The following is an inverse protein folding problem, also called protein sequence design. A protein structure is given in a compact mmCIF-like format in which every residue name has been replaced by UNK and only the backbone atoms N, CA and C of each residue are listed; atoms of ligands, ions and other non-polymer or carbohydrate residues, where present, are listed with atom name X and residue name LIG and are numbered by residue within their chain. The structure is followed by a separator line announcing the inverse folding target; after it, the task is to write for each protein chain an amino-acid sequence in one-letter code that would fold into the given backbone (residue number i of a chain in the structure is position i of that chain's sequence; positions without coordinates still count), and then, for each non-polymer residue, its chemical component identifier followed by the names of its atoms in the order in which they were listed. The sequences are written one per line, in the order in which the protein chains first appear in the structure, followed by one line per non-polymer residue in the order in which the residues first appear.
data_IF_343542434958
#
_entry.id   IF_343542434958
#
_cell.length_a   1.000
_cell.length_b   1.000
_cell.length_c   1.000
_cell.angle_alpha   90.00
_cell.angle_beta   90.00
_cell.angle_gamma   90.00
#
_symmetry.space_group_name_H-M   'P 1'
#
loop_
_entity.id
_entity.type
_entity.pdbx_description
1 polymer ?
#
# COMPACT_ATOMS: atom_id res chain seq x y z
N UNK A 1 15.16 -33.15 28.71
CA UNK A 1 15.71 -33.44 28.57
C UNK A 1 15.81 -32.48 27.12
N UNK A 2 16.80 -31.44 26.20
CA UNK A 2 16.62 -31.05 25.66
C UNK A 2 17.03 -31.55 23.95
N UNK A 3 15.78 -32.04 23.09
CA UNK A 3 16.12 -31.78 21.94
C UNK A 3 17.06 -31.12 21.43
N UNK A 4 18.26 -31.26 20.88
CA UNK A 4 19.46 -30.71 20.18
C UNK A 4 19.06 -31.40 18.86
N UNK A 5 18.27 -30.63 17.87
CA UNK A 5 18.39 -30.48 16.42
C UNK A 5 19.27 -29.93 15.92
N UNK A 6 20.40 -30.73 15.48
CA UNK A 6 21.28 -29.51 14.58
C UNK A 6 20.81 -29.48 13.45
N UNK A 7 21.41 -28.48 12.60
CA UNK A 7 20.63 -27.66 11.87
C UNK A 7 21.63 -28.35 10.86
N UNK A 8 20.95 -29.39 9.91
CA UNK A 8 21.38 -30.15 9.22
C UNK A 8 20.55 -29.86 8.12
N UNK A 9 21.02 -28.92 7.07
CA UNK A 9 21.01 -28.82 5.46
C UNK A 9 20.60 -29.66 4.88
N UNK A 10 18.92 -30.45 5.00
CA UNK A 10 18.41 -31.33 3.89
C UNK A 10 18.74 -31.10 2.63
N UNK A 11 19.62 -31.80 1.75
CA UNK A 11 19.47 -31.35 0.09
C UNK A 11 18.30 -31.67 -0.37
N UNK A 12 18.18 -30.60 -1.27
CA UNK A 12 16.90 -30.88 -2.06
C UNK A 12 16.74 -32.07 -3.16
N UNK A 13 16.05 -32.65 -2.37
CA UNK A 13 15.47 -34.00 -3.58
C UNK A 13 14.12 -33.59 -4.05
N UNK A 14 14.16 -33.02 -5.31
CA UNK A 14 12.87 -32.73 -6.54
C UNK A 14 13.04 -31.82 -6.27
N UNK A 15 13.75 -30.72 -6.22
CA UNK A 15 13.16 -29.42 -6.92
C UNK A 15 12.36 -28.32 -6.49
N UNK A 16 11.85 -28.85 -5.09
CA UNK A 16 10.93 -27.58 -4.52
C UNK A 16 11.49 -26.66 -3.46
N UNK A 17 10.78 -25.76 -3.34
CA UNK A 17 11.49 -24.29 -2.88
C UNK A 17 11.41 -24.91 -1.44
N UNK A 18 12.32 -24.92 -0.38
CA UNK A 18 12.12 -24.45 0.90
C UNK A 18 12.90 -23.79 1.54
N UNK A 19 11.81 -23.38 2.44
CA UNK A 19 12.69 -21.93 3.15
C UNK A 19 12.35 -22.12 4.73
N UNK A 20 13.41 -21.92 5.84
CA UNK A 20 12.77 -22.33 7.07
C UNK A 20 12.79 -20.90 7.36
N UNK A 21 11.52 -20.95 8.77
CA UNK A 21 10.90 -19.91 9.33
C UNK A 21 11.57 -20.19 10.45
N UNK A 22 12.43 -19.03 11.32
CA UNK A 22 12.66 -19.45 12.77
C UNK A 22 11.28 -18.47 13.72
N UNK A 23 11.03 -19.73 14.37
CA UNK A 23 9.65 -19.67 15.18
C UNK A 23 9.78 -19.64 16.85
N UNK A 24 11.26 -19.53 17.22
CA UNK A 24 11.90 -20.25 18.60
C UNK A 24 11.51 -21.47 19.09
N UNK A 25 11.66 -22.44 18.23
CA UNK A 25 11.13 -23.81 18.20
C UNK A 25 9.90 -24.25 18.88
N UNK A 26 8.95 -22.75 18.54
CA UNK A 26 7.18 -23.01 18.93
C UNK A 26 6.87 -23.42 17.80
N UNK A 27 5.80 -24.90 17.16
CA UNK A 27 5.28 -24.86 16.02
C UNK A 27 4.22 -24.13 16.10
N UNK A 28 3.85 -23.21 15.96
CA UNK A 28 2.14 -21.88 16.11
C UNK A 28 1.69 -22.82 15.36
N UNK A 29 0.30 -22.67 15.06
CA UNK A 29 -1.30 -22.77 14.50
C UNK A 29 -0.83 -24.97 14.10
N UNK A 30 -0.62 -25.59 15.17
CA UNK A 30 -0.73 -26.80 15.14
C UNK A 30 -1.36 -27.09 16.87
N UNK A 31 -1.72 -29.00 16.68
CA UNK A 31 -2.31 -29.12 18.21
C UNK A 31 -0.76 -29.15 19.29
N UNK A 32 -0.14 -28.87 18.53
CA UNK A 32 1.27 -28.83 20.24
C UNK A 32 0.98 -27.67 21.17
N UNK A 33 0.14 -26.43 20.23
CA UNK A 33 0.80 -25.33 20.96
C UNK A 33 -0.46 -24.98 21.83
N UNK A 34 -1.79 -26.04 21.95
CA UNK A 34 -2.94 -26.47 22.80
C UNK A 34 -3.13 -25.96 24.43
N UNK A 35 -1.63 -26.61 24.98
CA UNK A 35 -1.59 -26.27 26.33
C UNK A 35 -0.92 -24.77 26.75
N UNK A 36 -0.30 -24.17 26.05
CA UNK A 36 0.11 -23.08 26.18
C UNK A 36 -1.29 -22.11 25.65
N UNK A 37 -1.99 -22.29 24.93
CA UNK A 37 -3.19 -21.52 24.46
C UNK A 37 -4.20 -21.14 25.65
N UNK A 38 -4.29 -22.63 26.25
CA UNK A 38 -5.19 -22.54 27.26
C UNK A 38 -4.85 -21.34 28.69
N UNK A 39 -3.20 -21.58 28.78
CA UNK A 39 -2.85 -20.39 29.77
C UNK A 39 -2.80 -18.99 29.43
N UNK A 40 -2.57 -18.63 28.15
CA UNK A 40 -2.55 -17.38 27.56
C UNK A 40 -3.90 -16.98 27.48
N UNK A 41 -5.21 -17.66 27.45
CA UNK A 41 -6.32 -17.25 27.19
C UNK A 41 -6.55 -16.45 28.66
N UNK A 42 -6.54 -16.86 29.72
CA UNK A 42 -6.47 -16.90 31.07
C UNK A 42 -5.99 -15.05 31.69
N UNK A 43 -4.57 -15.40 30.90
CA UNK A 43 -3.74 -14.22 31.41
C UNK A 43 -4.33 -12.77 30.35
N UNK A 44 -4.79 -12.93 28.93
CA UNK A 44 -5.45 -12.20 28.19
C UNK A 44 -6.29 -11.76 28.49
N UNK A 45 -7.14 -12.59 29.14
CA UNK A 45 -8.72 -12.37 29.48
C UNK A 45 -8.48 -10.99 30.45
N UNK A 46 -7.44 -11.27 31.23
CA UNK A 46 -7.63 -10.68 32.31
C UNK A 46 -6.48 -8.62 31.51
N UNK A 47 -5.72 -8.90 31.00
CA UNK A 47 -4.96 -7.94 30.45
C UNK A 47 -5.50 -7.30 29.67
N UNK A 48 -6.25 -7.96 28.80
CA UNK A 48 -7.32 -7.44 27.35
C UNK A 48 -8.37 -7.20 27.63
N UNK A 49 -9.16 -6.80 28.42
CA UNK A 49 -10.83 -7.42 28.70
C UNK A 49 -11.68 -6.60 28.00
N UNK A 50 -10.99 -5.78 26.99
CA UNK A 50 -11.22 -4.55 25.75
C UNK A 50 -12.38 -5.43 25.24
N UNK A 51 -13.42 -5.09 24.13
CA UNK A 51 -14.40 -5.45 23.16
C UNK A 51 -13.35 -4.73 21.92
N UNK A 52 -13.53 -5.03 20.93
CA UNK A 52 -12.91 -4.40 19.69
C UNK A 52 -14.09 -4.76 18.52
N UNK A 53 -14.36 -3.99 17.77
CA UNK A 53 -15.37 -3.40 16.56
C UNK A 53 -14.51 -3.63 15.40
N UNK A 54 -14.10 -4.44 14.55
CA UNK A 54 -12.94 -4.23 13.51
C UNK A 54 -13.71 -3.25 12.69
N UNK A 55 -13.29 -2.21 12.00
CA UNK A 55 -13.49 -1.49 10.49
C UNK A 55 -13.62 -2.67 9.48
N UNK A 56 -14.37 -2.49 8.64
CA UNK A 56 -14.67 -3.26 7.54
C UNK A 56 -13.27 -3.52 6.20
N UNK A 57 -12.46 -2.21 7.08
CA UNK A 57 -11.01 -2.45 6.02
C UNK A 57 -10.39 -3.40 6.83
N UNK A 58 -10.40 -3.67 8.05
CA UNK A 58 -9.40 -4.61 8.61
C UNK A 58 -10.14 -6.02 8.11
N UNK A 59 -9.55 -7.50 7.20
CA UNK A 59 -9.45 -8.42 6.70
C UNK A 59 -8.76 -8.75 7.02
N UNK A 60 -9.64 -9.96 8.89
CA UNK A 60 -9.53 -11.22 9.15
C UNK A 60 -8.82 -12.16 8.43
N UNK A 61 -7.56 -13.16 8.57
CA UNK A 61 -6.93 -14.13 8.52
C UNK A 61 -7.65 -15.38 9.01
N UNK A 62 -7.83 -15.63 10.45
CA UNK A 62 -8.48 -16.39 11.23
C UNK A 62 -9.59 -16.75 11.49
N UNK A 63 -10.75 -15.62 10.89
CA UNK A 63 -12.16 -16.42 10.91
C UNK A 63 -12.86 -15.44 10.56
N UNK A 64 -13.96 -15.93 9.65
CA UNK A 64 -14.60 -14.51 8.66
C UNK A 64 -15.81 -14.46 9.84
N UNK A 65 -15.80 -15.23 11.46
CA UNK A 65 -16.96 -15.16 12.01
C UNK A 65 -16.70 -13.95 12.45
N UNK A 66 -15.59 -12.98 12.76
CA UNK A 66 -15.52 -11.66 13.50
C UNK A 66 -15.54 -10.57 12.71
N UNK A 67 -16.07 -10.52 11.29
CA UNK A 67 -16.44 -9.64 10.49
C UNK A 67 -17.78 -8.99 10.75
N UNK A 68 -17.73 -7.73 10.94
CA UNK A 68 -19.06 -6.89 11.36
C UNK A 68 -19.70 -7.29 12.70
N UNK A 69 -19.07 -8.27 13.49
CA UNK A 69 -19.33 -8.23 14.74
C UNK A 69 -18.50 -7.83 16.00
N UNK A 70 -18.81 -7.26 17.24
CA UNK A 70 -17.85 -6.83 18.27
C UNK A 70 -17.54 -8.36 18.98
N UNK A 71 -16.11 -8.52 19.56
CA UNK A 71 -15.98 -9.83 20.04
C UNK A 71 -14.80 -9.29 21.06
N UNK A 72 -14.58 -10.32 22.07
CA UNK A 72 -13.50 -10.29 22.54
C UNK A 72 -12.00 -10.25 21.99
N UNK A 73 -11.15 -8.74 22.54
CA UNK A 73 -9.85 -8.82 22.17
C UNK A 73 -9.55 -10.02 22.17
N UNK A 74 -9.19 -10.98 23.52
CA UNK A 74 -8.65 -11.66 23.60
C UNK A 74 -8.90 -13.31 22.68
N UNK A 75 -10.33 -13.07 22.93
CA UNK A 75 -10.80 -14.28 21.82
C UNK A 75 -9.89 -14.37 20.01
N UNK A 76 -9.90 -13.30 20.07
CA UNK A 76 -9.55 -13.09 18.88
C UNK A 76 -8.15 -13.11 18.08
N UNK A 77 -7.35 -13.12 19.54
CA UNK A 77 -5.66 -13.34 19.28
C UNK A 77 -5.71 -14.69 19.90
N UNK A 78 -6.39 -15.01 20.78
CA UNK A 78 -6.15 -16.92 20.55
C UNK A 78 -6.82 -17.53 19.44
N UNK A 79 -7.73 -17.16 18.79
CA UNK A 79 -8.20 -17.77 17.61
C UNK A 79 -7.14 -17.61 16.63
N UNK A 80 -6.42 -16.63 15.96
CA UNK A 80 -5.18 -16.43 15.96
C UNK A 80 -4.11 -16.85 15.91
N UNK A 81 -3.65 -17.59 17.16
CA UNK A 81 -2.57 -18.22 17.27
C UNK A 81 -2.95 -19.63 17.67
N UNK A 82 -4.58 -20.15 17.45
CA UNK A 82 -4.64 -21.75 17.50
C UNK A 82 -5.15 -21.82 16.43
N UNK A 83 -6.13 -21.39 15.51
CA UNK A 83 -6.40 -20.87 14.01
C UNK A 83 -5.51 -21.25 12.90
N UNK A 84 -5.34 -22.02 11.89
CA UNK A 84 -4.94 -21.48 10.27
C UNK A 84 -5.14 -20.40 10.34
N UNK A 85 -4.25 -19.48 9.23
CA UNK A 85 -4.03 -18.45 8.61
C UNK A 85 -5.07 -18.51 7.16
N UNK A 86 -6.18 -18.04 6.92
CA UNK A 86 -6.45 -18.00 5.77
C UNK A 86 -6.02 -17.19 4.98
N UNK A 87 -4.63 -16.94 4.84
CA UNK A 87 -3.65 -15.75 3.85
C UNK A 87 -4.37 -15.89 2.71
N UNK A 88 -4.08 -16.78 1.57
CA UNK A 88 -4.54 -17.14 0.39
C UNK A 88 -5.81 -16.19 0.35
N UNK A 89 -7.10 -16.95 0.69
CA UNK A 89 -8.56 -16.68 0.70
C UNK A 89 -8.20 -15.11 1.06
N UNK A 90 -8.00 -14.55 1.59
CA UNK A 90 -7.89 -13.07 2.07
C UNK A 90 -7.66 -12.25 1.45
N UNK A 91 -6.07 -12.67 0.67
CA UNK A 91 -5.14 -12.08 -0.13
C UNK A 91 -6.12 -11.93 -2.05
N UNK A 92 -7.42 -12.68 -1.93
CA UNK A 92 -7.63 -12.92 -3.30
C UNK A 92 -8.94 -12.01 -3.18
N UNK A 93 -9.43 -11.33 -2.19
CA UNK A 93 -10.18 -9.85 -1.15
C UNK A 93 -9.51 -8.87 -2.25
N UNK A 94 -8.13 -8.73 -2.72
CA UNK A 94 -7.30 -7.85 -2.67
C UNK A 94 -7.72 -7.42 -4.44
N UNK A 95 -8.14 -6.04 -4.37
CA UNK A 95 -8.51 -5.32 -5.74
C UNK A 95 -7.32 -5.44 -6.97
N UNK A 96 -7.56 -5.56 -8.23
CA UNK A 96 -6.82 -4.94 -8.89
C UNK A 96 -6.09 -3.71 -9.01
N UNK A 97 -5.14 -3.35 -9.54
CA UNK A 97 -4.46 -2.24 -9.66
C UNK A 97 -4.14 -1.58 -8.29
N UNK A 98 -4.11 -2.39 -6.91
CA UNK A 98 -3.67 -1.73 -5.55
C UNK A 98 -2.12 -1.70 -5.61
N UNK A 99 -2.32 -0.66 -4.27
CA UNK A 99 -0.39 -0.69 -4.13
C UNK A 99 -0.33 -1.54 -2.53
N UNK A 100 0.34 -2.89 -2.47
CA UNK A 100 0.37 -3.41 -1.20
C UNK A 100 1.86 -3.01 -0.43
N UNK A 101 1.59 -2.71 1.05
CA UNK A 101 3.13 -2.49 1.51
C UNK A 101 3.41 -3.59 2.59
N UNK A 102 3.88 -3.86 2.17
CA UNK A 102 4.02 -4.97 4.02
C UNK A 102 5.70 -4.42 4.78
N UNK A 103 4.17 -4.53 6.20
CA UNK A 103 4.83 -4.04 7.23
C UNK A 103 5.97 -5.05 8.18
N UNK A 104 6.89 -5.55 8.11
CA UNK A 104 7.40 -6.01 8.36
C UNK A 104 9.17 -5.78 8.42
N UNK A 105 9.89 -6.29 9.57
CA UNK A 105 11.92 -6.49 9.81
C UNK A 105 12.05 -6.88 8.51
N UNK A 106 11.38 -8.32 8.43
CA UNK A 106 11.82 -9.34 6.89
C UNK A 106 10.99 -8.92 6.01
N UNK A 107 11.30 -8.85 4.83
CA UNK A 107 10.44 -9.13 2.99
C UNK A 107 10.10 -10.20 3.30
N UNK A 108 9.70 -11.31 4.02
CA UNK A 108 9.25 -13.08 4.06
C UNK A 108 8.67 -13.06 3.03
N UNK A 109 7.36 -12.03 2.91
CA UNK A 109 5.92 -12.57 2.20
C UNK A 109 6.13 -11.58 0.98
N UNK A 110 7.60 -11.26 0.42
CA UNK A 110 7.13 -10.12 -0.83
C UNK A 110 6.81 -11.48 -2.14
N UNK A 111 7.77 -12.88 -2.09
CA UNK A 111 7.65 -14.07 -2.59
C UNK A 111 6.28 -14.17 -3.25
N UNK A 112 5.82 -14.80 -1.48
CA UNK A 112 4.38 -15.09 -1.62
C UNK A 112 3.04 -14.33 -1.59
N UNK A 113 3.34 -13.25 -2.15
CA UNK A 113 2.54 -11.82 -2.36
C UNK A 113 2.80 -11.89 -3.98
N UNK A 114 3.64 -11.89 -4.49
CA UNK A 114 3.95 -11.68 -5.69
C UNK A 114 3.17 -13.25 -6.27
N UNK A 115 4.02 -14.15 -6.05
CA UNK A 115 2.68 -15.50 -6.92
C UNK A 115 1.44 -15.06 -6.30
N UNK A 116 0.88 -14.71 -5.47
CA UNK A 116 -0.45 -14.98 -5.01
C UNK A 116 -1.30 -13.70 -5.76
N UNK A 117 -0.88 -12.34 -5.87
CA UNK A 117 -1.51 -11.01 -5.91
C UNK A 117 -1.38 -10.99 -7.85
N UNK A 118 -2.47 -10.56 -8.11
CA UNK A 118 -2.52 -10.26 -9.64
C UNK A 118 -1.24 -9.09 -9.86
N UNK A 119 -0.73 -9.40 -11.21
CA UNK A 119 0.27 -8.75 -11.96
C UNK A 119 0.10 -7.50 -11.94
N UNK A 120 -0.62 -6.93 -11.80
CA UNK A 120 -1.04 -5.23 -11.75
C UNK A 120 -0.80 -4.72 -10.60
N UNK A 121 -1.09 -5.54 -9.90
CA UNK A 121 -0.62 -5.04 -8.08
C UNK A 121 0.88 -4.74 -7.94
N UNK A 122 1.30 -3.51 -7.15
CA UNK A 122 2.50 -3.09 -6.70
C UNK A 122 2.66 -3.50 -5.60
N UNK A 123 3.64 -4.42 -5.10
CA UNK A 123 3.72 -4.85 -3.77
C UNK A 123 4.71 -4.61 -3.44
N UNK A 124 4.97 -3.49 -2.44
CA UNK A 124 6.50 -2.79 -1.94
C UNK A 124 6.68 -3.63 -0.62
N UNK A 125 8.12 -3.80 -0.17
CA UNK A 125 8.71 -4.17 1.08
C UNK A 125 8.60 -2.95 1.65
N UNK A 126 8.45 -2.61 3.34
CA UNK A 126 8.64 -1.39 4.12
C UNK A 126 10.65 -1.33 4.23
N UNK A 127 10.71 -2.67 4.86
CA UNK A 127 11.96 -3.21 4.80
C UNK A 127 12.65 -4.32 4.18
N UNK A 128 13.84 -4.22 3.56
CA UNK A 128 14.75 -5.44 3.06
C UNK A 128 15.96 -5.96 3.86
N UNK A 129 15.63 -6.92 4.48
CA UNK A 129 16.87 -7.17 5.52
C UNK A 129 18.13 -7.33 4.52
N UNK A 130 18.58 -6.17 4.49
CA UNK A 130 20.17 -6.26 4.30
C UNK A 130 21.12 -6.55 5.67
N UNK A 131 22.40 -6.97 5.17
CA UNK A 131 23.21 -6.97 6.36
C UNK A 131 23.70 -5.24 7.02
N UNK A 132 23.27 -4.46 6.68
CA UNK A 132 23.54 -2.90 6.62
C UNK A 132 21.88 -3.03 6.89
N UNK A 133 21.61 -2.64 7.71
CA UNK A 133 20.36 -1.45 8.42
C UNK A 133 20.91 -0.49 7.93
N UNK A 134 20.16 0.21 6.94
CA UNK A 134 20.18 1.55 6.57
C UNK A 134 19.03 2.40 6.35
N UNK A 135 18.98 3.07 7.12
CA UNK A 135 17.47 4.13 6.99
C UNK A 135 17.47 4.81 5.28
N UNK A 136 18.03 4.51 4.86
CA UNK A 136 18.24 5.32 3.28
C UNK A 136 17.57 4.19 2.45
N UNK A 137 17.31 3.16 2.79
CA UNK A 137 16.39 1.75 2.11
C UNK A 137 14.97 2.44 2.77
N UNK A 138 14.66 2.73 3.60
CA UNK A 138 13.69 2.95 4.32
C UNK A 138 12.81 4.10 3.27
N UNK A 139 13.56 5.25 3.44
CA UNK A 139 13.55 6.19 2.54
C UNK A 139 13.69 6.60 0.90
N UNK A 140 14.21 4.84 0.28
CA UNK A 140 14.29 4.99 -1.16
C UNK A 140 12.89 3.76 -1.15
N UNK A 141 12.26 3.22 -0.25
CA UNK A 141 10.84 2.34 -0.55
C UNK A 141 9.89 3.48 -0.47
N UNK A 142 10.38 4.61 0.78
CA UNK A 142 9.02 5.82 0.76
C UNK A 142 9.17 6.86 -0.83
N UNK A 143 10.12 6.81 -1.51
CA UNK A 143 10.55 7.32 -2.80
C UNK A 143 9.88 6.50 -3.62
N UNK A 144 10.10 4.88 -3.46
CA UNK A 144 8.96 3.77 -4.36
C UNK A 144 7.73 4.44 -4.66
N UNK A 145 7.16 4.45 -3.51
CA UNK A 145 5.96 4.45 -2.99
C UNK A 145 5.23 6.00 -3.90
N UNK A 146 6.37 7.08 -3.93
CA UNK A 146 5.91 8.41 -3.98
C UNK A 146 5.99 8.29 -5.93
N UNK A 147 6.31 7.04 -5.96
CA UNK A 147 6.36 7.04 -8.14
C UNK A 147 5.33 6.09 -8.32
N UNK A 148 4.73 5.62 -7.42
CA UNK A 148 4.05 4.59 -7.71
C UNK A 148 2.75 5.46 -7.56
N UNK A 149 2.27 6.60 -7.07
CA UNK A 149 1.53 7.69 -7.25
C UNK A 149 0.90 7.69 -5.53
N UNK A 150 1.59 7.57 -4.43
CA UNK A 150 0.80 7.71 -3.18
C UNK A 150 1.74 9.12 -2.80
N UNK A 151 0.97 9.54 -1.79
CA UNK A 151 1.84 11.38 -1.67
C UNK A 151 2.08 11.10 0.17
N UNK A 152 3.23 10.05 0.18
CA UNK A 152 3.90 10.45 2.02
C UNK A 152 4.16 11.62 2.19
N UNK A 153 3.55 11.89 3.68
CA UNK A 153 4.02 12.90 4.24
C UNK A 153 5.47 13.14 5.13
N UNK A 154 6.28 13.12 3.88
CA UNK A 154 7.31 13.00 4.52
C UNK A 154 8.21 14.05 5.70
N UNK A 155 7.76 15.12 5.50
CA UNK A 155 7.79 16.25 6.41
C UNK A 155 7.40 15.85 7.97
N UNK A 156 6.63 14.55 8.34
CA UNK A 156 5.85 14.09 9.68
C UNK A 156 7.47 13.08 10.20
N UNK A 157 8.62 13.28 9.92
CA UNK A 157 9.66 12.13 10.34
C UNK A 157 10.65 12.95 10.96
N UNK A 158 10.64 14.09 10.56
CA UNK A 158 11.60 15.00 11.18
C UNK A 158 10.81 16.12 11.82
N UNK A 159 11.71 17.08 12.79
CA UNK A 159 11.08 18.07 13.31
C UNK A 159 10.54 18.97 12.25
N UNK A 160 9.37 19.75 13.02
CA UNK A 160 9.15 20.86 12.31
C UNK A 160 9.55 21.85 12.03
N UNK A 161 9.96 22.13 10.45
CA UNK A 161 10.56 23.69 10.27
C UNK A 161 9.88 24.90 10.81
N UNK A 162 10.54 25.78 11.24
CA UNK A 162 10.62 26.95 11.49
C UNK A 162 10.38 28.06 10.32
N UNK A 163 9.47 28.48 10.32
CA UNK A 163 9.13 29.83 9.19
C UNK A 163 8.82 31.37 10.01
N UNK A 164 9.05 32.21 9.44
CA UNK A 164 9.57 32.60 7.89
C UNK A 164 11.47 31.94 8.10
N UNK A 165 11.29 31.07 6.70
CA UNK A 165 12.69 30.68 6.56
C UNK A 165 13.68 31.89 6.55
N UNK A 166 14.95 31.29 6.38
CA UNK A 166 16.09 31.91 6.50
C UNK A 166 16.18 32.71 4.99
N UNK A 167 16.88 33.86 5.68
CA UNK A 167 17.91 34.93 4.21
C UNK A 167 18.59 33.87 3.72
N UNK A 168 18.50 34.19 2.29
CA UNK A 168 19.43 33.15 1.78
C UNK A 168 18.79 31.62 1.00
N UNK A 169 17.90 31.48 1.50
CA UNK A 169 17.44 29.95 0.87
C UNK A 169 17.08 30.00 -0.42
N UNK A 170 17.37 28.94 -1.41
CA UNK A 170 17.12 28.71 -3.08
C UNK A 170 15.88 29.56 -3.05
N UNK A 171 15.80 29.82 -4.72
CA UNK A 171 14.46 30.27 -4.99
C UNK A 171 13.68 28.71 -6.00
N UNK A 172 12.67 28.49 -5.51
CA UNK A 172 11.75 27.11 -6.05
C UNK A 172 11.70 27.43 -7.60
N UNK A 173 11.20 28.15 -8.09
CA UNK A 173 10.71 29.01 -9.31
C UNK A 173 11.62 28.97 -10.86
N UNK A 174 12.63 28.70 -10.32
CA UNK A 174 13.59 28.46 -11.26
C UNK A 174 13.82 26.95 -11.80
N UNK A 175 13.55 25.81 -10.91
CA UNK A 175 13.54 24.90 -10.73
C UNK A 175 12.34 23.91 -11.39
N UNK A 176 11.24 24.50 -11.86
CA UNK A 176 9.81 23.96 -12.05
C UNK A 176 9.57 24.13 -13.74
N UNK A 177 9.90 23.20 -14.62
CA UNK A 177 10.32 22.56 -15.93
C UNK A 177 8.34 21.83 -16.16
N UNK A 178 8.30 22.98 -17.27
CA UNK A 178 6.74 22.59 -17.76
C UNK A 178 7.25 21.94 -19.02
N UNK A 179 6.89 20.92 -19.78
CA UNK A 179 6.45 20.49 -21.25
C UNK A 179 6.08 21.14 -21.92
N UNK A 180 6.19 21.96 -22.96
CA UNK A 180 5.78 22.75 -24.30
C UNK A 180 5.62 21.94 -25.43
N UNK A 181 4.93 20.77 -25.13
CA UNK A 181 5.17 20.01 -26.31
C UNK A 181 3.93 20.27 -28.14
N UNK A 182 2.80 20.92 -27.13
CA UNK A 182 1.69 21.58 -27.77
C UNK A 182 1.44 22.61 -28.42
N UNK A 183 2.48 23.64 -28.63
CA UNK A 183 2.33 24.72 -28.62
C UNK A 183 3.21 25.36 -30.37
N UNK A 184 3.94 24.20 -30.66
CA UNK A 184 4.64 24.50 -31.94
C UNK A 184 4.20 23.88 -33.24
N UNK A 185 3.51 22.74 -33.08
CA UNK A 185 2.40 22.42 -34.36
C UNK A 185 1.23 23.56 -34.50
N UNK A 186 0.82 24.55 -34.05
CA UNK A 186 -0.09 25.50 -34.67
C UNK A 186 0.70 26.47 -35.08
N UNK A 187 1.51 26.79 -34.94
CA UNK A 187 2.45 27.87 -35.42
C UNK A 187 2.81 27.65 -36.75
N UNK A 188 3.35 26.48 -37.35
CA UNK A 188 3.80 26.05 -38.72
C UNK A 188 2.86 25.71 -39.20
N UNK A 189 1.44 25.57 -38.81
CA UNK A 189 0.39 25.43 -40.10
C UNK A 189 0.11 26.82 -40.83
N UNK A 190 0.11 26.73 -41.85
CA UNK A 190 0.04 27.74 -43.25
C UNK A 190 -1.50 28.14 -42.53
N UNK A 191 -1.21 29.49 -42.50
CA UNK A 191 -2.43 30.68 -41.98
C UNK A 191 -3.95 30.13 -42.98
N UNK A 192 -4.91 29.64 -42.77
CA UNK A 192 -6.02 29.45 -43.67
C UNK A 192 -6.25 31.14 -44.55
N UNK A 193 -6.30 30.88 -45.76
CA UNK A 193 -6.80 32.27 -46.37
C UNK A 193 -8.07 32.32 -46.36
N UNK A 194 -8.37 33.18 -45.81
CA UNK A 194 -9.82 33.54 -45.50
C UNK A 194 -10.25 34.21 -46.78
N UNK A 195 -11.51 33.41 -47.61
CA UNK A 195 -12.15 34.38 -48.61
C UNK A 195 -13.26 34.80 -48.34
N UNK A 196 -13.36 36.06 -47.90
CA UNK A 196 -14.23 36.58 -47.53
C UNK A 196 -16.20 36.56 -48.65
N UNK A 197 -16.24 35.63 -49.25
CA UNK A 197 -17.37 35.24 -50.04
C UNK A 197 -18.22 34.22 -49.42
N UNK A 198 -17.57 33.37 -48.59
CA UNK A 198 -18.04 32.23 -47.95
C UNK A 198 -19.33 32.01 -47.43
N UNK A 199 -20.86 31.94 -48.03
CA UNK A 199 -22.36 32.73 -47.67
C UNK A 199 -22.22 31.60 -46.12
N UNK A 200 -21.39 30.65 -45.23
CA UNK A 200 -21.93 30.05 -44.62
C UNK A 200 -21.48 30.46 -43.12
N UNK A 201 -20.89 32.04 -43.41
CA UNK A 201 -20.43 32.26 -42.00
C UNK A 201 -21.26 33.20 -41.68
N UNK A 202 -22.62 33.28 -42.33
CA UNK A 202 -23.71 34.08 -41.56
C UNK A 202 -24.98 33.23 -40.48
N UNK A 203 -24.61 31.98 -40.43
CA UNK A 203 -25.60 31.42 -39.34
C UNK A 203 -24.93 30.79 -37.98
N UNK A 204 -24.03 30.93 -38.18
CA UNK A 204 -22.75 30.78 -36.89
C UNK A 204 -22.92 31.86 -35.50
N UNK A 205 -22.67 32.83 -36.13
CA UNK A 205 -22.52 33.98 -35.66
C UNK A 205 -24.10 34.55 -35.06
N UNK A 206 -25.34 34.12 -35.35
CA UNK A 206 -26.83 34.45 -34.51
C UNK A 206 -26.87 33.00 -33.70
N UNK A 207 -26.51 32.18 -33.72
CA UNK A 207 -27.06 31.45 -32.35
C UNK A 207 -26.16 31.17 -31.02
N UNK A 208 -24.50 31.72 -31.29
CA UNK A 208 -24.10 31.77 -29.87
C UNK A 208 -24.36 33.30 -29.35
N UNK A 209 -25.30 34.16 -29.71
CA UNK A 209 -25.06 35.18 -28.86
C UNK A 209 -26.84 34.74 -27.81
N UNK A 210 -27.58 33.79 -28.31
CA UNK A 210 -28.76 33.92 -27.99
C UNK A 210 -28.56 32.78 -26.05
N UNK A 211 -27.52 32.21 -26.28
CA UNK A 211 -26.97 31.15 -24.85
C UNK A 211 -26.15 32.14 -23.79
N UNK A 212 -26.08 33.49 -24.12
CA UNK A 212 -25.52 34.28 -22.91
C UNK A 212 -26.24 34.89 -22.28
N UNK A 213 -26.99 35.16 -22.21
CA UNK A 213 -28.53 36.08 -21.50
C UNK A 213 -28.73 35.38 -20.45
N UNK A 214 -28.88 34.23 -20.62
CA UNK A 214 -29.40 32.45 -19.96
C UNK A 214 -29.09 32.37 -18.50
N UNK A 215 -27.74 32.60 -18.39
CA UNK A 215 -26.84 32.07 -17.33
C UNK A 215 -26.57 33.33 -16.45
N UNK A 216 -27.52 34.52 -16.26
CA UNK A 216 -27.01 35.51 -15.27
C UNK A 216 -28.04 36.00 -14.35
N UNK A 217 -29.12 35.12 -14.30
CA UNK A 217 -30.38 35.72 -13.26
C UNK A 217 -30.74 33.88 -12.70
N UNK A 218 -30.14 32.91 -11.59
CA UNK A 218 -30.25 32.14 -11.08
C UNK A 218 -29.96 31.58 -9.68
#
# INVERSE_FOLDING_TARGET
MPFHFLPTLAPATNNISVKKIFCGYIPFHSRYIKPAIIKCEEYLKGMIPQRIFPSSKWLTTSAYEYLNKSFLCSEYYINNLSSLALFAETLSLIPKNTVTIEISPENILQCILNDLLYSTVTNVALFERTENYSDKKFLETIGKLYNTGLQPQIANLYPTAEFPVSRGTPMISSLIRYSMYLETRSRLAPSPRFNKTDPLLRESASSSITRLSDLSNG
#
